data_IF_395361765606
#
_entry.id   IF_395361765606
#
_cell.length_a   1.000
_cell.length_b   1.000
_cell.length_c   1.000
_cell.angle_alpha   90.00
_cell.angle_beta   90.00
_cell.angle_gamma   90.00
#
_symmetry.space_group_name_H-M   'P 1'
#
loop_
_entity.id
_entity.type
_entity.pdbx_description
1 polymer ?
#
# COMPACT_ATOMS: atom_id res chain seq x y z
N UNK A 1 16.91 1.56 -8.94
CA UNK A 1 16.29 1.08 -10.06
C UNK A 1 16.37 1.39 -11.40
N UNK A 2 16.38 2.98 -11.20
CA UNK A 2 16.52 3.52 -12.88
C UNK A 2 17.89 2.88 -13.96
N UNK A 3 18.85 3.29 -13.45
CA UNK A 3 20.21 3.19 -13.90
C UNK A 3 20.36 1.88 -14.16
N UNK A 4 19.67 0.64 -13.33
CA UNK A 4 19.88 -0.76 -13.78
C UNK A 4 19.04 -1.40 -14.94
N UNK A 5 17.67 -0.25 -15.00
CA UNK A 5 16.55 -0.47 -15.82
C UNK A 5 17.21 0.05 -17.40
N UNK A 6 18.14 0.81 -17.33
CA UNK A 6 18.68 1.41 -18.59
C UNK A 6 20.35 1.12 -18.87
N UNK A 7 21.05 0.34 -18.12
CA UNK A 7 21.93 -0.45 -18.43
C UNK A 7 22.08 -1.83 -19.16
N UNK A 8 20.84 -2.28 -18.25
CA UNK A 8 20.53 -4.32 -18.66
C UNK A 8 19.30 -4.15 -19.65
N UNK A 9 19.02 -3.13 -20.01
CA UNK A 9 17.93 -2.89 -21.05
C UNK A 9 16.57 -3.95 -20.56
N UNK A 10 16.16 -3.41 -19.48
CA UNK A 10 15.15 -4.52 -18.80
C UNK A 10 13.84 -3.38 -18.38
N UNK A 11 12.73 -3.79 -18.23
CA UNK A 11 11.85 -2.46 -17.79
C UNK A 11 12.00 -2.34 -16.32
N UNK A 12 11.58 -1.34 -15.64
CA UNK A 12 11.99 -0.24 -14.63
C UNK A 12 11.31 -1.67 -13.44
N UNK A 13 10.05 -1.67 -13.78
CA UNK A 13 9.49 -3.01 -13.23
C UNK A 13 10.51 -3.99 -12.55
N UNK A 14 10.98 -4.73 -13.53
CA UNK A 14 11.69 -5.97 -13.42
C UNK A 14 12.64 -5.42 -12.85
N UNK A 15 13.58 -4.53 -13.25
CA UNK A 15 15.00 -3.67 -12.34
C UNK A 15 14.10 -3.49 -10.92
N UNK A 16 13.27 -3.29 -10.42
CA UNK A 16 12.87 -2.86 -8.94
C UNK A 16 12.51 -4.18 -8.63
N UNK A 17 11.84 -5.33 -9.48
CA UNK A 17 11.66 -6.30 -8.75
C UNK A 17 12.70 -7.30 -7.93
N UNK A 18 14.27 -6.99 -9.06
CA UNK A 18 15.61 -7.63 -9.09
C UNK A 18 16.22 -7.42 -7.70
N UNK A 19 16.01 -5.64 -7.53
CA UNK A 19 16.56 -5.38 -6.91
C UNK A 19 15.99 -5.46 -4.87
N UNK A 20 14.16 -5.41 -5.37
CA UNK A 20 13.69 -6.30 -3.93
C UNK A 20 14.12 -7.64 -3.82
N UNK A 21 14.74 -8.52 -4.86
CA UNK A 21 14.87 -9.74 -4.51
C UNK A 21 16.22 -9.95 -4.33
N UNK A 22 17.18 -9.00 -4.41
CA UNK A 22 18.51 -9.37 -4.24
C UNK A 22 18.78 -8.86 -2.59
N UNK A 23 17.57 -7.90 -2.14
CA UNK A 23 17.46 -7.61 -0.38
C UNK A 23 17.68 -9.16 0.30
N UNK A 24 16.63 -9.99 -0.05
CA UNK A 24 16.18 -11.48 0.63
C UNK A 24 17.33 -12.24 0.10
N UNK A 25 17.66 -12.60 -1.61
CA UNK A 25 18.21 -13.71 -1.35
C UNK A 25 19.80 -13.14 -1.92
N UNK A 26 20.40 -11.85 -2.23
CA UNK A 26 21.57 -11.54 -2.66
C UNK A 26 22.35 -11.72 -1.50
N UNK A 27 23.94 -11.68 -2.09
CA UNK A 27 24.96 -11.65 -0.89
C UNK A 27 25.21 -10.65 0.32
N UNK A 28 25.33 -10.78 1.35
CA UNK A 28 25.31 -9.81 2.31
C UNK A 28 26.49 -9.62 2.90
N UNK A 29 26.94 -8.45 3.46
CA UNK A 29 28.14 -8.38 4.51
C UNK A 29 27.58 -7.72 6.06
N UNK A 30 28.18 -8.52 7.06
CA UNK A 30 28.35 -7.58 8.21
C UNK A 30 28.96 -6.56 8.40
N UNK A 31 29.01 -5.77 9.63
CA UNK A 31 29.16 -4.55 9.92
C UNK A 31 30.90 -4.44 9.85
N UNK A 32 31.59 -5.45 9.85
CA UNK A 32 33.30 -5.54 9.79
C UNK A 32 32.96 -6.90 8.02
N UNK A 33 32.52 -6.26 7.37
CA UNK A 33 32.61 -6.32 5.79
C UNK A 33 32.78 -8.25 5.43
N UNK A 34 32.28 -8.97 6.64
CA UNK A 34 32.51 -10.51 6.86
C UNK A 34 31.42 -10.80 5.90
N UNK A 35 31.22 -12.05 5.00
CA UNK A 35 30.29 -12.45 4.27
C UNK A 35 28.84 -12.90 5.20
N UNK A 36 27.72 -12.58 4.80
CA UNK A 36 27.13 -13.01 5.47
C UNK A 36 25.91 -13.85 4.33
N UNK A 37 25.48 -15.17 4.98
CA UNK A 37 24.01 -15.92 4.23
C UNK A 37 23.30 -14.87 4.01
N UNK A 38 22.39 -15.19 2.71
CA UNK A 38 20.97 -14.13 2.10
C UNK A 38 19.76 -14.43 3.28
N UNK A 39 19.03 -13.96 3.53
CA UNK A 39 17.85 -13.74 4.32
C UNK A 39 17.19 -15.09 4.16
N UNK A 40 17.36 -15.50 3.15
CA UNK A 40 16.53 -16.93 2.57
C UNK A 40 17.30 -17.91 1.76
N UNK A 41 18.78 -18.03 2.84
CA UNK A 41 19.73 -19.10 2.03
C UNK A 41 19.08 -20.38 1.43
N UNK A 42 17.83 -20.77 1.86
CA UNK A 42 17.59 -22.02 0.32
C UNK A 42 16.96 -21.75 -0.18
N UNK A 43 16.09 -20.70 -0.39
CA UNK A 43 15.43 -20.14 -1.58
C UNK A 43 16.39 -19.50 -2.46
N UNK A 44 17.43 -19.18 -1.96
CA UNK A 44 18.65 -18.26 -2.37
C UNK A 44 19.28 -19.39 -3.40
N UNK A 45 19.68 -21.27 -2.99
CA UNK A 45 20.29 -21.62 -3.74
C UNK A 45 19.41 -22.08 -4.48
N UNK A 46 18.02 -22.62 -4.18
CA UNK A 46 16.89 -23.17 -5.55
C UNK A 46 17.23 -22.03 -6.66
N UNK A 47 16.95 -20.74 -6.69
CA UNK A 47 16.57 -19.87 -7.78
C UNK A 47 18.00 -19.80 -8.34
N UNK A 48 19.32 -20.03 -7.56
CA UNK A 48 20.79 -19.99 -8.30
C UNK A 48 20.78 -21.56 -9.13
N UNK A 49 19.91 -22.44 -8.75
CA UNK A 49 20.01 -23.85 -9.53
C UNK A 49 18.87 -23.44 -10.67
N UNK A 50 18.39 -22.64 -10.87
CA UNK A 50 17.15 -23.04 -11.51
C UNK A 50 16.12 -23.67 -11.39
N UNK A 51 15.89 -24.09 -10.15
CA UNK A 51 14.94 -24.98 -9.39
C UNK A 51 13.46 -24.25 -9.04
N UNK A 52 14.21 -22.63 -8.72
CA UNK A 52 12.87 -22.01 -8.56
C UNK A 52 13.06 -20.78 -9.64
N UNK A 53 11.29 -20.33 -10.13
CA UNK A 53 11.53 -19.15 -11.01
C UNK A 53 10.97 -17.99 -10.15
N UNK A 54 10.63 -16.52 -10.95
CA UNK A 54 10.39 -15.64 -9.87
C UNK A 54 8.74 -15.55 -9.17
N UNK A 55 7.92 -16.88 -9.90
CA UNK A 55 6.83 -16.71 -9.51
C UNK A 55 6.87 -17.36 -7.79
N UNK A 56 7.82 -18.36 -7.63
CA UNK A 56 7.71 -19.23 -6.51
C UNK A 56 8.56 -18.62 -5.14
N UNK A 57 9.57 -17.79 -5.56
CA UNK A 57 10.33 -17.01 -4.84
C UNK A 57 8.91 -15.87 -4.23
N UNK A 58 8.55 -15.02 -5.11
CA UNK A 58 7.48 -14.00 -4.74
C UNK A 58 6.10 -14.34 -3.93
N UNK A 59 6.10 -16.13 -3.88
CA UNK A 59 5.60 -16.59 -2.92
C UNK A 59 6.18 -16.74 -1.43
N UNK A 60 7.00 -17.62 -1.79
CA UNK A 60 8.02 -18.03 -0.64
C UNK A 60 8.50 -16.28 0.35
N UNK A 61 8.63 -15.27 -0.30
CA UNK A 61 9.25 -13.67 0.07
C UNK A 61 7.80 -13.43 0.95
N UNK A 62 6.26 -13.86 0.13
CA UNK A 62 5.49 -13.07 0.26
C UNK A 62 5.33 -13.49 1.71
N UNK A 63 5.38 -15.17 1.98
CA UNK A 63 4.89 -15.77 3.07
C UNK A 63 6.01 -15.30 3.97
N UNK A 64 7.29 -15.56 4.29
CA UNK A 64 8.35 -14.61 5.11
C UNK A 64 7.65 -12.92 5.44
N UNK A 65 7.57 -12.19 4.38
CA UNK A 65 6.75 -11.16 5.01
C UNK A 65 5.70 -11.05 6.12
N UNK A 66 4.90 -12.22 6.00
CA UNK A 66 3.29 -12.34 6.88
C UNK A 66 3.50 -12.51 7.97
N UNK A 67 4.96 -13.68 8.32
CA UNK A 67 5.30 -14.41 9.66
C UNK A 67 5.79 -13.77 10.65
N UNK A 68 4.84 -13.88 11.55
CA UNK A 68 4.65 -13.35 12.98
C UNK A 68 6.43 -13.08 13.07
N UNK A 69 6.46 -12.38 14.31
CA UNK A 69 8.15 -12.07 14.80
C UNK A 69 8.51 -13.30 15.62
N UNK A 70 7.35 -13.59 16.61
CA UNK A 70 7.47 -14.62 17.49
C UNK A 70 8.43 -15.88 16.96
N UNK A 71 7.72 -16.22 15.84
CA UNK A 71 8.38 -17.66 15.26
C UNK A 71 9.70 -17.54 14.96
N UNK A 72 10.31 -18.65 15.82
CA UNK A 72 11.68 -18.31 16.15
C UNK A 72 12.46 -19.21 14.83
N UNK A 73 14.14 -18.74 14.86
CA UNK A 73 14.48 -18.60 13.61
C UNK A 73 14.92 -20.32 13.42
N UNK A 74 15.21 -21.67 14.11
CA UNK A 74 15.14 -22.34 13.78
C UNK A 74 13.89 -23.01 12.76
N UNK A 75 12.60 -22.67 13.33
CA UNK A 75 11.39 -22.94 12.86
C UNK A 75 11.09 -22.30 11.44
N UNK A 76 11.58 -21.36 11.16
CA UNK A 76 11.95 -20.25 9.94
C UNK A 76 12.78 -21.18 9.40
N UNK A 77 13.71 -21.04 9.41
CA UNK A 77 14.62 -22.09 8.72
C UNK A 77 14.09 -23.17 7.78
N UNK A 78 13.79 -24.00 8.88
CA UNK A 78 12.74 -25.48 8.46
C UNK A 78 11.66 -25.15 7.09
N UNK A 79 10.93 -24.47 8.08
CA UNK A 79 9.50 -24.10 6.95
C UNK A 79 10.51 -23.21 5.80
N UNK A 80 11.64 -22.93 5.71
CA UNK A 80 12.02 -21.94 4.31
C UNK A 80 12.34 -23.22 3.44
N UNK A 81 13.12 -23.82 4.06
CA UNK A 81 13.90 -25.28 3.47
C UNK A 81 12.78 -25.89 2.50
N UNK A 82 11.24 -26.41 3.56
CA UNK A 82 10.53 -27.12 3.05
C UNK A 82 9.96 -26.60 1.48
N UNK A 83 9.71 -24.76 1.71
CA UNK A 83 9.01 -24.40 0.81
C UNK A 83 9.63 -24.01 -0.62
N UNK A 84 11.51 -24.09 -0.03
CA UNK A 84 12.01 -23.92 -0.94
C UNK A 84 12.41 -25.28 -1.49
N UNK A 85 12.33 -26.52 -1.44
CA UNK A 85 12.39 -28.13 -1.88
C UNK A 85 10.49 -28.24 -2.72
N UNK A 86 9.57 -27.77 -1.83
CA UNK A 86 8.06 -27.76 -2.55
C UNK A 86 7.96 -26.85 -3.59
N UNK A 87 8.81 -25.63 -3.91
CA UNK A 87 8.82 -25.28 -4.66
C UNK A 87 9.35 -25.58 -6.01
N UNK A 88 10.16 -26.48 -6.28
CA UNK A 88 10.69 -27.33 -7.35
C UNK A 88 10.09 -28.09 -8.13
N UNK A 89 8.82 -28.53 -6.71
CA UNK A 89 7.85 -29.66 -7.88
C UNK A 89 6.35 -28.86 -8.04
N UNK A 90 6.05 -28.00 -7.66
CA UNK A 90 4.58 -26.68 -7.67
C UNK A 90 4.88 -25.69 -8.16
N UNK A 91 3.38 -25.87 -8.89
CA UNK A 91 3.43 -24.29 -9.92
C UNK A 91 2.98 -23.21 -8.53
N UNK A 92 3.54 -22.11 -8.94
CA UNK A 92 3.30 -20.70 -7.84
C UNK A 92 1.96 -20.37 -7.19
N UNK A 93 1.15 -21.46 -7.71
CA UNK A 93 -0.11 -20.63 -7.28
C UNK A 93 -0.45 -21.91 -6.46
N UNK A 94 -0.18 -23.16 -6.16
CA UNK A 94 -0.21 -24.62 -5.39
C UNK A 94 0.84 -24.08 -4.31
N UNK A 95 2.41 -23.53 -4.66
CA UNK A 95 2.93 -23.61 -3.63
C UNK A 95 2.57 -22.53 -2.66
N UNK A 96 1.44 -21.66 -3.34
CA UNK A 96 0.96 -20.30 -2.11
C UNK A 96 -0.03 -21.26 -1.40
N UNK A 97 -1.16 -21.77 -2.22
CA UNK A 97 -1.76 -22.51 -0.99
C UNK A 97 -1.23 -23.44 0.02
N UNK A 98 -0.11 -23.75 0.18
CA UNK A 98 0.86 -24.61 0.98
C UNK A 98 1.51 -23.67 1.66
N UNK A 99 2.20 -22.56 1.04
CA UNK A 99 2.65 -21.45 2.45
C UNK A 99 1.40 -20.99 3.36
N UNK A 100 0.08 -20.77 2.76
CA UNK A 100 -0.82 -20.29 3.22
C UNK A 100 -1.45 -21.38 4.29
N UNK A 101 -1.23 -22.72 4.30
CA UNK A 101 -1.34 -23.86 5.08
C UNK A 101 -0.50 -23.81 6.48
N UNK A 102 0.88 -23.34 6.10
CA UNK A 102 1.85 -23.49 7.11
C UNK A 102 2.04 -22.02 7.54
N UNK A 103 1.20 -21.17 7.04
CA UNK A 103 1.03 -20.17 8.01
C UNK A 103 0.31 -20.22 9.34
N UNK A 104 -1.17 -20.78 8.45
CA UNK A 104 -2.47 -21.12 9.60
C UNK A 104 -1.76 -22.26 10.95
N UNK A 105 -0.64 -23.24 9.97
CA UNK A 105 -0.33 -23.93 11.11
C UNK A 105 0.37 -23.47 12.33
N UNK A 106 0.99 -22.13 11.83
CA UNK A 106 2.00 -21.25 12.20
C UNK A 106 1.56 -20.45 13.55
N UNK A 107 0.46 -20.16 13.32
CA UNK A 107 -0.38 -18.92 13.71
C UNK A 107 -2.18 -19.23 13.88
N UNK A 108 -2.65 -20.40 14.66
CA UNK A 108 -3.83 -20.87 14.03
C UNK A 108 -4.98 -19.73 14.99
N UNK A 109 -4.50 -19.43 15.80
CA UNK A 109 -5.12 -17.69 16.72
C UNK A 109 -5.24 -16.72 15.76
N UNK A 110 -4.36 -16.55 14.85
CA UNK A 110 -4.53 -15.37 13.68
C UNK A 110 -3.77 -14.35 14.46
N UNK A 111 -3.01 -14.36 15.22
CA UNK A 111 -2.38 -13.47 16.24
C UNK A 111 -1.64 -12.11 16.01
N UNK A 112 -1.23 -11.11 16.11
CA UNK A 112 0.06 -10.20 15.43
C UNK A 112 0.27 -9.14 16.53
N UNK A 113 1.69 -9.36 16.51
CA UNK A 113 2.09 -8.46 17.67
C UNK A 113 1.67 -6.75 16.62
N UNK A 114 1.83 -6.06 17.46
CA UNK A 114 2.38 -4.04 16.93
C UNK A 114 3.52 -4.51 16.19
N UNK A 115 4.95 -4.60 16.65
CA UNK A 115 5.77 -4.75 15.67
C UNK A 115 5.17 -5.37 14.55
N UNK A 116 4.43 -6.63 14.07
CA UNK A 116 4.09 -7.15 13.26
C UNK A 116 3.40 -6.41 12.27
N UNK A 117 2.29 -5.44 12.75
CA UNK A 117 1.33 -4.51 11.96
C UNK A 117 2.18 -3.81 11.47
N UNK A 118 3.73 -2.56 12.70
CA UNK A 118 4.11 -1.98 12.56
C UNK A 118 5.40 -2.12 11.14
N UNK A 119 5.54 -3.13 10.47
CA UNK A 119 6.80 -3.76 9.35
C UNK A 119 5.61 -3.93 8.32
N UNK A 120 4.06 -4.23 8.72
CA UNK A 120 3.61 -3.99 7.30
C UNK A 120 2.79 -3.15 7.20
N UNK A 121 2.72 -2.18 7.53
CA UNK A 121 1.93 -0.88 7.64
C UNK A 121 2.58 0.01 6.42
N UNK A 122 1.42 0.42 5.89
CA UNK A 122 2.20 1.63 4.77
C UNK A 122 0.95 2.01 3.62
N UNK A 123 0.98 3.00 3.31
CA UNK A 123 0.24 3.73 1.88
C UNK A 123 0.82 4.17 0.81
N UNK A 124 0.58 3.56 -0.32
CA UNK A 124 1.43 4.19 -1.53
C UNK A 124 0.07 5.21 -2.58
N UNK A 125 0.52 6.26 -3.05
CA UNK A 125 0.28 6.63 -3.75
C UNK A 125 0.74 6.68 -5.27
N UNK A 126 -0.14 5.94 -6.38
CA UNK A 126 0.37 5.35 -7.73
C UNK A 126 0.57 6.85 -8.29
N UNK A 127 1.37 6.81 -9.54
CA UNK A 127 1.79 7.51 -10.51
C UNK A 127 0.07 8.37 -10.95
N UNK A 128 0.28 9.40 -11.30
CA UNK A 128 -1.45 10.01 -11.93
C UNK A 128 -1.36 8.90 -13.32
N UNK A 129 -2.74 8.83 -13.64
CA UNK A 129 -3.15 8.00 -15.16
C UNK A 129 -3.03 9.17 -15.99
N UNK A 130 -3.80 8.73 -17.42
CA UNK A 130 -3.77 9.63 -18.66
C UNK A 130 -5.52 10.09 -17.96
N UNK A 131 -6.32 9.98 -17.77
CA UNK A 131 -7.17 10.72 -16.88
C UNK A 131 -7.06 11.64 -15.68
N UNK A 132 -5.91 11.58 -15.42
CA UNK A 132 -5.71 12.51 -14.07
C UNK A 132 -5.60 11.90 -12.65
N UNK A 133 -6.62 10.67 -12.58
CA UNK A 133 -6.58 10.03 -11.23
C UNK A 133 -5.42 9.07 -10.59
N UNK A 134 -5.67 9.09 -9.51
CA UNK A 134 -4.16 8.16 -9.08
C UNK A 134 -4.80 7.09 -7.90
N UNK A 135 -3.92 5.93 -7.91
CA UNK A 135 -4.26 4.62 -7.43
C UNK A 135 -3.78 4.65 -5.93
N UNK A 136 -5.02 4.79 -5.19
CA UNK A 136 -4.31 4.77 -3.70
C UNK A 136 -4.55 3.58 -2.66
N UNK A 137 -3.13 2.72 -2.47
CA UNK A 137 -3.44 1.72 -1.92
C UNK A 137 -2.59 1.22 -0.39
N UNK A 138 -2.78 -0.02 0.06
CA UNK A 138 -1.81 -0.35 1.40
C UNK A 138 -2.63 -0.86 2.50
N UNK A 139 -2.10 -1.30 3.22
CA UNK A 139 -2.42 -2.24 4.29
C UNK A 139 -2.22 -0.66 5.83
N UNK A 140 -3.58 -0.71 6.39
CA UNK A 140 -3.65 0.20 7.58
C UNK A 140 -3.31 -0.11 9.17
N UNK A 141 -2.77 -0.23 10.33
CA UNK A 141 -3.00 -0.64 11.43
C UNK A 141 -4.67 -0.48 11.67
N UNK A 142 -4.98 -0.97 12.49
CA UNK A 142 -6.33 -1.03 13.21
C UNK A 142 -6.80 0.82 13.86
N UNK A 143 -5.76 1.23 14.40
CA UNK A 143 -5.86 2.79 14.81
C UNK A 143 -6.35 3.31 13.16
N UNK A 144 -5.55 3.17 12.35
CA UNK A 144 -5.64 3.83 11.54
C UNK A 144 -7.37 3.19 10.73
N UNK A 145 -7.44 2.12 10.79
CA UNK A 145 -8.86 2.01 10.42
C UNK A 145 -10.23 2.34 11.04
N UNK A 146 -9.64 2.57 12.39
CA UNK A 146 -10.80 3.01 13.86
C UNK A 146 -11.08 4.64 13.05
N UNK A 147 -9.68 5.45 12.47
CA UNK A 147 -10.12 6.66 12.79
C UNK A 147 -10.72 7.22 11.45
N UNK A 148 -10.34 5.90 10.35
CA UNK A 148 -10.37 6.31 8.64
C UNK A 148 -12.21 6.07 8.53
N UNK A 149 -12.31 4.85 9.52
CA UNK A 149 -14.40 4.13 9.78
C UNK A 149 -14.98 5.45 10.43
N UNK A 150 -14.55 6.01 11.47
CA UNK A 150 -15.13 6.97 12.21
C UNK A 150 -15.34 8.58 10.88
N UNK A 151 -14.07 9.00 10.49
CA UNK A 151 -14.32 10.02 9.44
C UNK A 151 -15.55 9.96 8.44
N UNK A 152 -15.12 8.89 8.10
CA UNK A 152 -16.12 8.37 6.47
C UNK A 152 -17.46 7.87 7.09
N UNK A 153 -17.62 7.41 8.41
CA UNK A 153 -19.20 7.60 8.77
C UNK A 153 -19.92 9.02 9.11
N UNK A 154 -19.30 9.81 9.71
CA UNK A 154 -19.42 11.29 9.45
C UNK A 154 -19.66 11.86 8.14
N UNK A 155 -18.65 11.88 7.02
CA UNK A 155 -18.78 12.81 6.42
C UNK A 155 -19.07 12.07 4.62
N UNK A 156 -19.11 10.60 4.62
CA UNK A 156 -20.04 9.81 3.87
C UNK A 156 -20.76 9.42 3.28
N UNK A 157 -21.81 9.94 4.81
CA UNK A 157 -23.27 9.59 4.85
C UNK A 157 -24.08 9.92 3.90
N UNK A 158 -24.81 9.64 3.07
CA UNK A 158 -25.78 10.15 2.02
C UNK A 158 -26.05 11.60 2.52
N UNK A 159 -26.10 12.70 1.27
CA UNK A 159 -25.93 13.55 1.55
C UNK A 159 -25.06 14.62 2.32
N UNK A 160 -23.96 14.04 2.22
CA UNK A 160 -22.54 14.53 3.10
C UNK A 160 -21.97 14.88 2.06
N UNK A 161 -21.12 16.05 2.06
CA UNK A 161 -19.86 16.59 1.05
C UNK A 161 -20.32 16.36 -0.15
N UNK A 162 -21.32 16.35 -0.76
CA UNK A 162 -21.95 16.03 -2.08
C UNK A 162 -21.26 17.19 -2.82
N UNK A 163 -20.30 16.79 -3.66
CA UNK A 163 -19.98 18.44 -5.10
C UNK A 163 -21.00 18.60 -5.94
N UNK A 164 -22.00 18.10 -5.93
CA UNK A 164 -23.01 18.05 -6.97
C UNK A 164 -23.69 18.96 -6.67
N UNK A 165 -23.76 19.70 -5.08
CA UNK A 165 -24.70 20.33 -4.24
C UNK A 165 -23.91 22.10 -4.67
N UNK A 166 -24.86 22.99 -4.53
CA UNK A 166 -24.67 24.21 -4.71
C UNK A 166 -23.85 24.70 -3.54
N UNK A 167 -24.33 24.05 -2.19
CA UNK A 167 -23.64 24.16 -1.19
C UNK A 167 -23.85 22.83 -0.46
N UNK A 168 -22.30 22.09 -0.60
CA UNK A 168 -22.30 20.61 -0.61
C UNK A 168 -22.38 20.89 1.93
N UNK A 169 -22.98 19.92 2.42
CA UNK A 169 -23.20 19.85 3.85
C UNK A 169 -21.92 18.90 4.19
N UNK A 170 -21.28 20.61 5.07
CA UNK A 170 -19.98 19.40 5.65
C UNK A 170 -19.93 19.37 7.34
N UNK A 171 -20.69 20.18 7.45
CA UNK A 171 -21.30 20.10 9.13
C UNK A 171 -22.51 19.94 9.17
N UNK A 172 -23.00 19.80 10.31
CA UNK A 172 -24.75 19.32 11.07
C UNK A 172 -24.72 18.20 10.24
N UNK A 173 -25.90 17.65 10.40
CA UNK A 173 -26.99 16.85 9.29
C UNK A 173 -27.39 17.16 8.29
N UNK A 174 -27.35 16.64 7.16
CA UNK A 174 -27.70 16.79 5.70
C UNK A 174 -29.63 17.26 5.87
N UNK A 175 -29.97 17.84 5.03
CA UNK A 175 -31.46 17.66 4.45
C UNK A 175 -32.17 16.40 4.41
N UNK A 176 -33.19 16.53 4.65
CA UNK A 176 -33.85 14.99 4.01
C UNK A 176 -33.70 14.77 2.22
N UNK A 177 -34.02 15.99 1.95
CA UNK A 177 -34.04 15.88 0.32
C UNK A 177 -32.56 15.43 -0.26
N UNK A 178 -31.76 16.43 0.14
CA UNK A 178 -30.33 15.95 -0.06
C UNK A 178 -30.02 14.55 0.21
N UNK A 179 -30.64 13.87 1.39
CA UNK A 179 -29.76 12.46 1.60
C UNK A 179 -31.11 11.51 0.55
N UNK A 180 -32.06 11.80 0.20
CA UNK A 180 -33.08 11.18 -0.65
C UNK A 180 -32.84 11.25 -1.89
N UNK A 181 -31.92 12.62 -2.47
CA UNK A 181 -31.59 13.15 -3.78
C UNK A 181 -29.72 12.53 -4.40
N UNK A 182 -29.02 12.11 -3.36
CA UNK A 182 -27.76 11.69 -3.21
C UNK A 182 -27.27 10.25 -4.26
N UNK A 183 -27.65 10.26 -4.91
CA UNK A 183 -27.30 9.46 -6.56
C UNK A 183 -25.61 8.50 -6.38
N UNK A 184 -24.85 9.06 -5.54
CA UNK A 184 -23.53 8.75 -5.46
C UNK A 184 -23.80 7.17 -4.82
N UNK A 185 -22.39 6.64 -5.62
CA UNK A 185 -22.80 5.16 -5.16
C UNK A 185 -21.53 5.36 -3.40
N UNK A 186 -21.49 4.31 -2.73
CA UNK A 186 -20.84 4.39 -1.40
C UNK A 186 -19.16 4.80 -1.60
N UNK A 187 -18.56 4.50 -2.52
CA UNK A 187 -17.13 4.50 -2.70
C UNK A 187 -16.70 6.09 -3.36
N UNK A 188 -17.90 6.34 -3.92
CA UNK A 188 -17.74 7.94 -4.48
C UNK A 188 -17.69 9.01 -3.15
N UNK A 189 -19.35 8.57 -2.48
CA UNK A 189 -19.46 9.41 -1.05
C UNK A 189 -18.14 9.11 -0.14
N UNK A 190 -17.40 7.66 0.12
CA UNK A 190 -15.93 7.97 0.52
C UNK A 190 -14.79 8.70 -0.19
N UNK A 191 -14.48 8.93 -1.17
CA UNK A 191 -14.32 9.67 -1.45
C UNK A 191 -14.02 11.02 -1.60
N UNK A 192 -15.28 11.93 -1.83
CA UNK A 192 -15.55 13.33 -1.63
C UNK A 192 -15.25 13.24 -0.15
N UNK A 193 -15.90 12.33 0.74
CA UNK A 193 -15.53 12.51 2.33
C UNK A 193 -14.48 12.80 2.39
N UNK A 194 -13.50 11.74 2.17
CA UNK A 194 -12.14 12.35 2.11
C UNK A 194 -11.20 13.33 1.55
N UNK A 195 -11.56 13.86 0.56
CA UNK A 195 -11.59 15.10 0.55
C UNK A 195 -12.00 16.20 0.99
N UNK A 196 -13.20 16.07 1.27
CA UNK A 196 -13.35 17.47 2.37
C UNK A 196 -12.68 17.55 4.10
N UNK A 197 -12.45 15.83 4.27
CA UNK A 197 -11.57 15.76 5.88
C UNK A 197 -10.11 16.70 5.36
N UNK A 198 -10.10 16.32 4.14
CA UNK A 198 -8.23 16.72 4.10
C UNK A 198 -8.49 18.30 4.03
N UNK A 199 -8.91 18.50 3.34
CA UNK A 199 -9.52 20.18 3.21
C UNK A 199 -9.48 20.80 4.10
N UNK A 200 -10.31 20.26 5.18
CA UNK A 200 -10.48 20.95 6.40
C UNK A 200 -9.43 20.78 7.33
N UNK A 201 -8.46 19.54 6.95
CA UNK A 201 -7.12 19.31 7.75
C UNK A 201 -6.57 20.37 7.61
N UNK A 202 -6.07 21.00 5.83
CA UNK A 202 -5.08 22.06 5.51
C UNK A 202 -5.98 23.10 5.99
N UNK A 203 -7.40 23.66 6.00
CA UNK A 203 -7.35 24.79 6.86
C UNK A 203 -7.78 24.98 8.22
N UNK A 204 -7.26 23.78 8.67
CA UNK A 204 -7.12 24.07 10.48
C UNK A 204 -6.40 24.78 10.71
N UNK A 205 -5.43 24.97 10.46
CA UNK A 205 -4.27 25.95 10.25
C UNK A 205 -3.24 24.98 11.43
N UNK A 206 -3.49 23.80 11.87
CA UNK A 206 -2.95 22.79 12.53
C UNK A 206 -1.77 21.86 11.95
N UNK A 207 -1.81 21.95 10.98
CA UNK A 207 -0.56 21.33 9.74
C UNK A 207 0.94 21.79 10.42
N UNK A 208 0.80 23.08 10.71
CA UNK A 208 2.50 23.83 10.78
C UNK A 208 2.71 24.44 9.43
N UNK A 209 4.11 24.56 9.42
CA UNK A 209 4.09 25.01 8.05
C UNK A 209 5.23 24.19 6.94
N UNK A 210 4.92 24.07 5.87
CA UNK A 210 5.74 23.22 5.03
C UNK A 210 6.79 24.53 4.28
N UNK A 211 8.19 24.67 4.33
CA UNK A 211 9.13 25.97 3.59
C UNK A 211 8.74 27.22 4.63
N UNK A 212 8.22 27.41 5.77
CA UNK A 212 7.45 28.46 6.14
C UNK A 212 6.83 29.34 5.41
N UNK A 213 5.93 28.70 4.63
CA UNK A 213 4.51 28.87 4.04
C UNK A 213 3.60 27.69 5.12
N UNK A 214 2.38 28.13 5.49
CA UNK A 214 1.46 27.20 5.82
C UNK A 214 0.71 26.14 4.61
N UNK A 215 0.78 24.99 5.07
CA UNK A 215 0.63 24.23 3.99
C UNK A 215 -0.70 24.22 3.28
N UNK A 216 -0.72 24.54 1.85
CA UNK A 216 -1.64 25.13 1.36
C UNK A 216 -1.56 24.81 -0.24
N UNK A 217 -2.90 24.68 -0.83
CA UNK A 217 -2.95 23.95 -2.21
C UNK A 217 -2.62 25.23 -3.09
N UNK A 218 -1.94 25.40 -3.61
CA UNK A 218 -1.95 26.11 -4.83
C UNK A 218 -2.41 25.59 -5.89
N UNK A 219 -3.50 25.99 -6.10
CA UNK A 219 -4.30 25.96 -7.80
C UNK A 219 -3.89 26.85 -8.51
N UNK A 220 -2.81 26.35 -9.51
CA UNK A 220 -2.44 27.12 -10.57
C UNK A 220 -3.46 27.33 -12.07
N UNK A 221 -4.29 28.08 -12.18
CA UNK A 221 -5.00 27.60 -12.98
C UNK A 221 -4.97 29.03 -14.37
N UNK A 222 -4.86 28.72 -15.34
CA UNK A 222 -4.85 30.43 -16.83
C UNK A 222 -5.40 31.26 -16.49
N UNK A 223 -5.32 31.96 -16.18
CA UNK A 223 -6.30 33.40 -16.91
C UNK A 223 -7.27 32.92 -17.88
N UNK A 224 -7.16 32.44 -18.51
CA UNK A 224 -8.00 32.06 -19.85
C UNK A 224 -9.22 31.11 -19.01
N UNK A 225 -8.88 30.43 -18.16
CA UNK A 225 -9.73 29.50 -17.78
C UNK A 225 -10.48 29.78 -16.54
N UNK A 226 -9.94 30.89 -15.97
CA UNK A 226 -10.72 31.57 -14.96
C UNK A 226 -12.17 32.88 -15.54
N UNK A 227 -11.84 33.28 -16.91
CA UNK A 227 -12.18 34.13 -17.66
C UNK A 227 -13.32 33.00 -18.20
N UNK A 228 -13.40 32.02 -18.41
CA UNK A 228 -13.83 31.21 -19.31
C UNK A 228 -14.94 30.53 -18.47
N UNK A 229 -14.52 30.52 -17.27
CA UNK A 229 -15.94 29.61 -16.03
C UNK A 229 -16.74 31.23 -15.17
N UNK A 230 -15.99 32.50 -15.51
CA UNK A 230 -16.75 33.65 -15.10
C UNK A 230 -17.71 33.74 -16.46
N UNK A 231 -18.83 33.44 -16.31
CA UNK A 231 -20.00 33.89 -17.45
C UNK A 231 -19.99 35.30 -17.81
N UNK A 232 -19.74 35.54 -19.45
CA UNK A 232 -20.15 36.78 -19.62
C UNK A 232 -21.48 37.48 -19.44
N UNK A 233 -21.36 38.06 -18.74
CA UNK A 233 -22.50 38.94 -17.99
C UNK A 233 -22.99 39.64 -19.60
#
# INVERSE_FOLDING_TARGET
SHAIAETTLISRAEASRRVKEAADLGPRRGLTGEPLEPLLPATAAAQRDGRLGGGQVAVIRRFFHRLPGWVDFATRAAVEADLADKGGHFRPEHLAELADHVADCLNPDGTFTDDDRARRRGLTLGKQGPDGMSQLRGLISPELRATLEAVLAKLAAPGMCNPLDDMPCIDGAPSQQAIEGDGRSAPQRNHDALLAAHRALLASGKLGQHNGLPASIIVTTTLAELEAAAGRG
#
